data_IF_149664686838
#
_entry.id   IF_149664686838
#
_cell.length_a   1.000
_cell.length_b   1.000
_cell.length_c   1.000
_cell.angle_alpha   90.00
_cell.angle_beta   90.00
_cell.angle_gamma   90.00
#
_symmetry.space_group_name_H-M   'P 1'
#
loop_
_entity.id
_entity.type
_entity.pdbx_description
1 polymer ?
#
# COMPACT_ATOMS: atom_id res chain seq x y z
N UNK A 1 15.11 -19.08 5.03
CA UNK A 1 14.56 -18.17 5.97
C UNK A 1 14.60 -17.18 5.10
N UNK A 2 13.17 -16.13 5.35
CA UNK A 2 12.55 -14.83 4.84
C UNK A 2 13.00 -13.62 5.81
N UNK A 3 14.21 -12.82 4.72
CA UNK A 3 14.56 -11.50 4.79
C UNK A 3 13.44 -10.32 5.07
N UNK A 4 13.20 -9.30 5.91
CA UNK A 4 12.71 -8.11 5.71
C UNK A 4 13.65 -7.03 5.75
N UNK A 5 13.37 -6.37 4.26
CA UNK A 5 14.85 -5.16 4.53
C UNK A 5 13.94 -4.08 3.25
N UNK A 6 14.52 -2.97 2.97
CA UNK A 6 14.10 -1.88 1.92
C UNK A 6 14.15 -2.63 0.80
N UNK A 7 13.73 -2.59 -0.16
CA UNK A 7 13.66 -2.84 -1.48
C UNK A 7 14.58 -2.09 -2.61
N UNK A 8 14.93 -2.58 -3.35
CA UNK A 8 16.56 -2.02 -4.19
C UNK A 8 16.05 -2.36 -5.68
N UNK A 9 16.81 -1.80 -6.51
CA UNK A 9 16.38 -1.80 -7.52
C UNK A 9 16.77 -3.51 -8.32
N UNK A 10 17.36 -4.25 -7.70
CA UNK A 10 16.66 -5.75 -8.13
C UNK A 10 16.05 -6.33 -7.50
N UNK A 11 14.68 -5.67 -6.67
CA UNK A 11 13.47 -6.52 -6.38
C UNK A 11 12.33 -6.05 -7.30
N UNK A 12 12.80 -5.41 -8.03
CA UNK A 12 11.29 -4.54 -8.54
C UNK A 12 10.57 -5.75 -9.75
N UNK A 13 11.48 -6.59 -10.37
CA UNK A 13 10.71 -7.35 -10.85
C UNK A 13 10.19 -8.74 -10.16
N UNK A 14 10.81 -8.94 -8.87
CA UNK A 14 10.08 -9.77 -7.77
C UNK A 14 8.61 -9.14 -7.60
N UNK A 15 9.12 -7.85 -7.22
CA UNK A 15 7.79 -7.00 -6.97
C UNK A 15 6.62 -7.09 -8.15
N UNK A 16 7.22 -6.88 -8.86
CA UNK A 16 6.14 -7.07 -10.37
C UNK A 16 5.60 -8.29 -10.40
N UNK A 17 6.15 -9.17 -10.38
CA UNK A 17 5.36 -10.84 -10.49
C UNK A 17 4.56 -11.04 -9.17
N UNK A 18 4.56 -10.64 -8.00
CA UNK A 18 4.11 -10.47 -6.88
C UNK A 18 2.60 -10.05 -6.98
N UNK A 19 2.75 -8.88 -7.18
CA UNK A 19 1.74 -7.83 -7.11
C UNK A 19 0.88 -8.49 -8.46
N UNK A 20 1.36 -8.62 -9.96
CA UNK A 20 1.00 -9.33 -10.96
C UNK A 20 -0.21 -10.47 -10.99
N UNK A 21 0.58 -11.50 -9.75
CA UNK A 21 -0.70 -12.84 -9.06
C UNK A 21 -1.31 -12.47 -8.45
N UNK A 22 -1.44 -11.33 -7.60
CA UNK A 22 -2.60 -11.18 -7.06
C UNK A 22 -3.36 -10.03 -7.11
N UNK A 23 -3.85 -9.36 -8.42
CA UNK A 23 -4.23 -8.49 -9.12
C UNK A 23 -5.72 -9.32 -9.33
N UNK A 24 -7.02 -7.82 -9.10
CA UNK A 24 -8.00 -7.96 -9.44
C UNK A 24 -8.67 -8.97 -10.41
N UNK A 25 -7.91 -8.05 -11.90
CA UNK A 25 -7.86 -9.09 -13.18
C UNK A 25 -7.80 -10.77 -13.37
N UNK A 26 -6.60 -10.49 -12.52
CA UNK A 26 -6.29 -12.09 -12.57
C UNK A 26 -7.18 -13.18 -12.09
N UNK A 27 -7.92 -12.72 -10.82
CA UNK A 27 -8.14 -13.30 -9.37
C UNK A 27 -9.54 -13.82 -9.57
N UNK A 28 -9.98 -15.55 -9.70
CA UNK A 28 -11.32 -15.75 -9.05
C UNK A 28 -12.31 -15.26 -8.13
N UNK A 29 -13.50 -15.64 -7.92
CA UNK A 29 -14.37 -14.96 -6.73
C UNK A 29 -13.99 -15.30 -5.18
N UNK A 30 -12.96 -16.82 -4.83
CA UNK A 30 -13.14 -17.40 -4.15
C UNK A 30 -11.15 -16.97 -3.74
N UNK A 31 -10.56 -16.44 -4.69
CA UNK A 31 -9.40 -16.02 -4.61
C UNK A 31 -8.95 -14.34 -4.03
N UNK A 32 -10.35 -13.73 -4.56
CA UNK A 32 -10.48 -12.34 -4.17
C UNK A 32 -10.97 -12.30 -3.00
N UNK A 33 -11.70 -13.25 -2.14
CA UNK A 33 -12.52 -13.05 -0.84
C UNK A 33 -11.37 -13.05 0.08
N UNK A 34 -9.49 -13.57 0.04
CA UNK A 34 -9.06 -13.35 0.53
C UNK A 34 -8.03 -11.99 0.13
N UNK A 35 -8.32 -11.19 -0.23
CA UNK A 35 -7.50 -9.83 -0.50
C UNK A 35 -6.97 -9.83 -2.20
N UNK A 36 -6.83 -8.88 -2.34
CA UNK A 36 -6.34 -8.37 -3.99
C UNK A 36 -5.49 -7.03 -3.93
N UNK A 37 -4.91 -6.83 -4.92
CA UNK A 37 -4.57 -5.60 -5.77
C UNK A 37 -5.52 -4.68 -6.61
N UNK A 38 -5.66 -3.91 -6.05
CA UNK A 38 -6.50 -3.15 -7.03
C UNK A 38 -5.86 -1.93 -8.25
N UNK A 39 -4.75 -2.04 -8.45
CA UNK A 39 -4.17 -1.31 -9.12
C UNK A 39 -2.62 -1.88 -9.93
N UNK A 40 -2.83 -1.95 -11.33
CA UNK A 40 -1.38 -2.52 -11.82
C UNK A 40 -0.66 -1.34 -11.80
N UNK A 41 0.41 -2.12 -11.77
CA UNK A 41 1.67 -0.76 -11.87
C UNK A 41 2.57 -1.31 -12.58
N UNK A 42 3.26 -0.28 -13.58
CA UNK A 42 4.12 -0.53 -14.56
C UNK A 42 5.75 -0.59 -13.63
N UNK A 43 6.45 -1.38 -14.50
CA UNK A 43 7.62 -1.70 -14.44
C UNK A 43 8.60 0.04 -13.58
N UNK A 44 8.11 0.64 -15.01
CA UNK A 44 8.66 2.36 -14.17
C UNK A 44 8.33 2.96 -13.21
N UNK A 45 6.88 2.58 -13.04
CA UNK A 45 6.47 3.17 -11.62
C UNK A 45 6.73 2.47 -10.29
N UNK A 46 6.92 1.22 -10.22
CA UNK A 46 7.86 0.63 -9.45
C UNK A 46 8.84 0.69 -9.14
N UNK A 47 9.75 0.87 -9.67
CA UNK A 47 11.33 2.10 -9.98
C UNK A 47 10.97 2.82 -9.44
N UNK A 48 10.56 3.77 -9.82
CA UNK A 48 9.88 4.91 -8.75
C UNK A 48 9.44 4.91 -7.33
N UNK A 49 8.67 3.93 -7.20
CA UNK A 49 8.26 3.76 -5.78
C UNK A 49 10.09 3.23 -4.76
N UNK A 50 10.38 2.37 -5.59
CA UNK A 50 11.75 1.71 -4.90
C UNK A 50 12.61 2.96 -4.49
N UNK A 51 12.31 4.18 -5.44
CA UNK A 51 13.12 4.81 -5.41
C UNK A 51 13.10 6.09 -4.16
N UNK A 52 11.85 6.06 -4.38
CA UNK A 52 11.24 7.42 -3.40
C UNK A 52 9.38 7.49 -3.75
N UNK A 53 8.84 7.25 -2.52
CA UNK A 53 9.42 7.42 -0.79
C UNK A 53 10.03 6.32 -0.37
N UNK A 54 9.88 4.49 -1.45
CA UNK A 54 10.49 3.25 -0.67
C UNK A 54 9.72 2.63 -0.61
N UNK A 55 10.06 1.49 -0.90
CA UNK A 55 9.12 -0.19 -0.35
C UNK A 55 9.87 -1.10 1.11
N UNK A 56 9.21 -1.69 1.36
CA UNK A 56 9.86 -2.36 2.16
C UNK A 56 9.36 -4.33 1.38
N UNK A 57 10.26 -5.35 1.29
CA UNK A 57 9.98 -6.64 0.66
C UNK A 57 10.47 -7.37 1.51
N UNK A 58 9.81 -8.58 1.82
CA UNK A 58 10.57 -9.90 1.76
C UNK A 58 10.58 -10.42 1.11
N UNK A 59 12.03 -11.02 1.35
CA UNK A 59 12.73 -12.19 0.38
C UNK A 59 12.91 -12.92 0.53
N UNK A 60 13.15 -14.66 0.09
CA UNK A 60 13.33 -16.10 0.37
C UNK A 60 15.14 -15.74 0.60
N UNK A 61 15.88 -16.74 0.87
CA UNK A 61 17.11 -16.98 0.36
C UNK A 61 17.60 -17.01 -1.24
N UNK A 62 16.88 -17.69 -1.79
CA UNK A 62 16.46 -17.70 -3.12
C UNK A 62 16.65 -16.35 -4.23
N UNK A 63 16.48 -15.61 -3.48
CA UNK A 63 15.97 -14.33 -4.10
C UNK A 63 14.29 -13.89 -4.47
N UNK A 64 13.86 -14.93 -4.04
CA UNK A 64 12.29 -14.78 -4.38
C UNK A 64 11.01 -13.59 -3.91
N UNK A 65 10.87 -12.56 -4.08
CA UNK A 65 10.12 -11.15 -3.46
C UNK A 65 8.73 -12.38 -2.99
N UNK A 66 8.42 -12.61 -1.41
CA UNK A 66 7.03 -13.13 -1.34
C UNK A 66 6.30 -12.25 -0.65
N UNK A 67 6.62 -11.11 -0.27
CA UNK A 67 5.87 -10.08 0.42
C UNK A 67 6.49 -8.57 0.08
N UNK A 68 5.45 -7.78 0.62
CA UNK A 68 5.76 -6.03 -0.22
C UNK A 68 5.34 -5.55 0.52
N UNK A 69 5.32 -4.18 0.96
CA UNK A 69 4.98 -2.99 1.26
C UNK A 69 5.31 -1.38 0.55
N UNK A 70 4.41 -1.24 -0.05
CA UNK A 70 5.33 0.22 -0.83
C UNK A 70 4.61 1.48 -0.33
N UNK A 71 4.87 2.67 -0.91
CA UNK A 71 4.73 3.91 -0.59
C UNK A 71 4.85 4.75 -2.12
N UNK A 72 3.61 5.69 -2.19
CA UNK A 72 4.17 6.65 -3.00
C UNK A 72 3.57 8.21 -2.38
N UNK A 73 4.08 8.95 -3.09
CA UNK A 73 4.10 10.27 -2.70
C UNK A 73 2.62 10.82 -3.00
N UNK A 74 2.17 12.32 -2.01
CA UNK A 74 1.26 12.59 -2.20
C UNK A 74 1.57 14.31 -2.26
N UNK A 75 1.07 15.32 -3.30
CA UNK A 75 0.33 14.76 -3.92
C UNK A 75 1.18 13.60 -5.03
N UNK A 76 0.14 13.07 -6.40
CA UNK A 76 1.37 11.94 -6.95
C UNK A 76 1.61 12.67 -8.10
N UNK A 77 2.97 11.92 -8.34
CA UNK A 77 3.46 12.24 -9.96
C UNK A 77 2.73 12.11 -11.27
N UNK A 78 1.89 11.51 -10.92
CA UNK A 78 1.06 10.77 -12.03
C UNK A 78 0.31 9.40 -11.85
N UNK A 79 0.05 8.75 -12.65
CA UNK A 79 -0.97 7.26 -12.12
C UNK A 79 -2.18 7.03 -12.60
N UNK A 80 -2.79 6.19 -12.27
CA UNK A 80 -4.27 6.83 -12.53
C UNK A 80 -5.25 7.46 -11.47
N UNK A 81 -6.03 7.42 -12.13
CA UNK A 81 -7.44 8.34 -11.76
C UNK A 81 -7.79 8.40 -10.31
N UNK A 82 -7.32 7.28 -9.52
CA UNK A 82 -7.32 6.73 -8.35
C UNK A 82 -6.73 7.57 -7.69
N UNK A 83 -5.59 7.56 -7.51
CA UNK A 83 -4.21 8.63 -7.28
C UNK A 83 -4.72 10.18 -7.47
N UNK A 84 -5.30 10.33 -8.50
CA UNK A 84 -5.79 12.03 -9.03
C UNK A 84 -7.01 12.06 -7.79
N UNK A 85 -7.66 11.48 -8.01
CA UNK A 85 -9.12 11.71 -6.81
C UNK A 85 -8.32 11.94 -5.13
N UNK A 86 -7.64 11.19 -4.67
CA UNK A 86 -7.04 10.77 -3.72
C UNK A 86 -6.92 12.27 -3.32
N UNK A 87 -5.51 13.35 -4.24
CA UNK A 87 -4.61 13.98 -4.40
C UNK A 87 -6.38 15.66 -4.50
N UNK A 88 -7.29 15.48 -5.23
CA UNK A 88 -8.46 15.76 -5.13
C UNK A 88 -8.79 16.56 -3.36
N UNK A 89 -8.85 15.55 -2.67
CA UNK A 89 -9.70 14.98 -1.68
C UNK A 89 -8.86 15.51 -0.29
N UNK A 90 -7.80 15.94 -0.30
CA UNK A 90 -6.49 16.00 0.62
C UNK A 90 -6.76 17.64 1.26
N UNK A 91 -7.24 18.21 0.36
CA UNK A 91 -7.69 20.14 0.75
C UNK A 91 -8.73 19.79 1.02
N UNK A 92 -9.93 19.19 1.21
CA UNK A 92 -10.49 18.89 2.34
C UNK A 92 -11.39 18.16 3.30
N UNK A 93 -10.16 17.05 3.57
CA UNK A 93 -10.68 16.30 4.32
C UNK A 93 -9.20 16.76 5.71
N UNK A 94 -9.79 16.49 7.05
CA UNK A 94 -9.61 16.82 8.43
C UNK A 94 -8.99 15.30 8.97
N UNK A 95 -7.86 15.35 9.42
CA UNK A 95 -7.28 14.34 10.67
C UNK A 95 -6.64 14.76 11.77
N UNK A 96 -7.35 13.92 12.52
CA UNK A 96 -6.13 14.66 14.19
C UNK A 96 -6.96 16.44 13.75
N UNK A 97 -8.10 17.04 13.83
CA UNK A 97 -8.01 18.49 13.73
C UNK A 97 -7.77 19.60 12.74
N UNK A 98 -6.66 18.72 12.12
CA UNK A 98 -6.42 19.81 10.67
C UNK A 98 -6.28 19.23 9.41
N UNK A 99 -6.59 20.19 8.31
CA UNK A 99 -6.91 19.44 6.98
C UNK A 99 -5.29 18.55 6.60
N UNK A 100 -5.93 17.81 5.73
CA UNK A 100 -4.70 16.57 5.79
C UNK A 100 -3.42 17.46 4.56
N UNK A 101 -3.52 18.09 3.85
CA UNK A 101 -2.74 19.00 2.86
C UNK A 101 -1.84 20.07 3.68
N UNK A 102 -2.23 19.80 5.20
CA UNK A 102 -1.38 20.56 6.14
C UNK A 102 -0.14 19.74 6.76
N UNK A 103 -0.06 18.60 6.67
CA UNK A 103 0.82 17.15 7.36
C UNK A 103 1.53 16.75 5.76
N UNK A 104 2.94 16.41 6.15
CA UNK A 104 3.52 15.42 5.03
C UNK A 104 3.15 13.81 4.68
N UNK A 105 2.31 13.68 3.39
CA UNK A 105 1.43 12.82 3.25
C UNK A 105 2.48 11.75 2.49
N UNK A 106 2.35 10.13 2.50
CA UNK A 106 2.19 9.39 2.21
C UNK A 106 0.70 8.44 1.31
N UNK A 107 0.68 7.85 0.50
CA UNK A 107 0.08 6.67 0.32
C UNK A 107 1.13 5.63 0.77
N UNK A 108 -0.52 4.88 1.56
CA UNK A 108 -0.08 3.51 1.84
C UNK A 108 -0.35 2.34 1.31
N UNK A 109 0.70 1.87 0.09
CA UNK A 109 0.56 0.54 -0.65
C UNK A 109 1.10 0.55 -1.79
N UNK A 110 1.21 -0.26 -2.79
CA UNK A 110 0.69 -1.71 -2.86
C UNK A 110 1.04 -2.42 -1.09
N UNK A 111 0.41 -3.07 -0.91
CA UNK A 111 0.72 -4.17 0.39
C UNK A 111 0.04 -5.60 -0.29
N UNK A 112 1.60 -6.99 -0.38
CA UNK A 112 0.90 -7.94 -0.48
C UNK A 112 1.91 -9.08 0.60
N UNK A 113 0.76 -10.15 0.38
CA UNK A 113 2.08 -11.46 1.05
C UNK A 113 1.27 -12.54 0.64
N UNK A 114 2.52 -13.67 -0.08
CA UNK A 114 2.38 -14.35 -0.75
C UNK A 114 1.39 -15.34 -0.24
N UNK A 115 -0.15 -16.00 -0.35
CA UNK A 115 -0.37 -17.24 0.48
C UNK A 115 0.03 -18.12 1.37
N UNK A 116 1.42 -18.50 0.22
CA UNK A 116 2.16 -19.41 0.47
C UNK A 116 2.84 -19.07 1.79
N UNK A 117 2.89 -18.21 2.07
CA UNK A 117 3.92 -16.89 3.21
C UNK A 117 2.82 -16.69 4.24
N UNK A 118 1.68 -16.85 4.10
CA UNK A 118 0.60 -16.66 5.21
C UNK A 118 0.99 -17.35 6.70
N UNK A 119 0.50 -16.47 7.82
CA UNK A 119 0.48 -17.02 9.30
C UNK A 119 1.89 -16.84 9.92
N UNK A 120 3.07 -16.40 8.81
CA UNK A 120 4.21 -16.21 9.41
C UNK A 120 4.58 -14.98 10.02
N UNK A 121 3.91 -14.04 10.07
CA UNK A 121 3.80 -12.60 10.54
C UNK A 121 4.56 -11.80 9.80
N UNK A 122 4.63 -12.15 8.78
CA UNK A 122 5.35 -11.05 6.98
C UNK A 122 4.63 -9.98 7.12
N UNK A 123 3.32 -9.56 7.54
CA UNK A 123 2.15 -8.53 7.40
C UNK A 123 2.93 -7.42 8.54
N UNK A 124 3.09 -8.11 9.73
CA UNK A 124 3.58 -7.45 10.52
C UNK A 124 5.09 -6.82 10.60
N UNK A 125 6.04 -7.56 9.98
CA UNK A 125 6.97 -7.32 10.45
C UNK A 125 7.26 -6.30 8.57
N UNK A 126 6.27 -6.43 7.98
CA UNK A 126 6.69 -5.44 6.94
C UNK A 126 5.95 -4.16 6.85
N UNK A 127 4.94 -4.14 8.42
CA UNK A 127 4.13 -2.77 8.73
C UNK A 127 5.65 -1.79 9.78
N UNK A 128 6.45 -2.79 10.54
CA UNK A 128 7.48 -2.46 11.18
C UNK A 128 8.38 -1.59 10.00
N UNK A 129 8.41 -2.53 9.15
CA UNK A 129 10.09 -1.72 8.28
C UNK A 129 9.29 -0.41 7.56
N UNK A 130 8.31 -0.26 7.19
CA UNK A 130 7.53 0.73 6.60
C UNK A 130 7.69 1.85 7.47
N UNK A 131 7.42 1.82 8.60
CA UNK A 131 6.82 2.74 9.84
C UNK A 131 8.61 3.21 10.22
N UNK A 132 9.10 2.60 10.00
CA UNK A 132 10.70 2.98 10.34
C UNK A 132 11.20 4.04 9.08
N UNK A 133 10.96 3.36 8.19
CA UNK A 133 11.42 3.60 7.02
C UNK A 133 10.81 5.24 6.59
N UNK A 134 9.74 5.51 7.20
CA UNK A 134 9.08 6.75 7.20
C UNK A 134 8.92 7.53 8.24
N UNK A 135 9.43 7.35 9.17
CA UNK A 135 9.62 7.69 9.91
C UNK A 135 10.35 9.08 10.21
N UNK A 136 10.11 10.47 10.41
CA UNK A 136 10.55 11.98 10.75
C UNK A 136 10.48 12.33 8.74
N UNK A 137 9.87 11.42 7.84
CA UNK A 137 9.90 11.78 6.49
C UNK A 137 8.62 12.43 6.11
N UNK A 138 7.67 11.50 6.71
CA UNK A 138 6.26 11.64 6.38
C UNK A 138 4.85 12.43 8.13
N UNK A 139 4.31 12.62 8.23
CA UNK A 139 3.46 12.63 8.93
C UNK A 139 2.37 12.04 9.06
N UNK A 140 1.59 11.71 8.09
CA UNK A 140 0.36 10.52 7.84
C UNK A 140 0.71 10.04 6.56
N UNK A 141 0.11 8.15 6.90
CA UNK A 141 -0.32 7.44 5.86
C UNK A 141 -1.40 7.39 5.71
N UNK A 142 -1.56 7.49 4.16
CA UNK A 142 -3.07 7.02 3.72
C UNK A 142 -3.03 5.63 2.81
N UNK A 143 -4.03 5.07 3.00
CA UNK A 143 -4.08 3.60 2.53
C UNK A 143 -5.50 3.75 1.76
N UNK A 144 -5.63 3.53 0.49
CA UNK A 144 -7.06 3.75 0.13
C UNK A 144 -7.48 2.12 -0.16
N UNK A 145 -8.38 1.43 -0.12
CA UNK A 145 -8.79 -0.26 -0.22
C UNK A 145 -10.15 0.26 -0.85
N UNK A 146 -10.44 -1.12 -1.84
CA UNK A 146 -11.76 -1.20 -2.68
C UNK A 146 -12.71 -1.80 -1.61
N UNK A 147 -13.75 -1.83 -2.00
CA UNK A 147 -15.17 -1.44 -1.12
C UNK A 147 -15.82 -2.99 -1.37
N UNK A 148 -14.62 -3.42 -2.22
CA UNK A 148 -15.34 -5.06 -2.79
C UNK A 148 -13.85 -5.96 -2.38
N UNK A 149 -13.27 -5.40 -1.07
CA UNK A 149 -11.78 -5.81 -0.60
C UNK A 149 -12.12 -6.03 0.98
N UNK A 150 -13.04 -6.63 1.29
CA UNK A 150 -13.35 -6.75 2.86
C UNK A 150 -12.40 -7.21 3.40
N UNK A 151 -12.09 -8.42 3.02
CA UNK A 151 -10.12 -8.65 3.60
C UNK A 151 -9.25 -7.78 3.92
N UNK A 152 -9.15 -6.97 3.42
CA UNK A 152 -8.07 -5.85 3.22
C UNK A 152 -8.33 -4.85 4.41
N UNK A 153 -10.28 -4.35 4.07
CA UNK A 153 -10.63 -3.05 4.63
C UNK A 153 -10.39 -3.71 6.21
N UNK A 154 -10.42 -5.13 6.56
CA UNK A 154 -10.70 -5.46 8.08
C UNK A 154 -9.12 -5.49 8.48
N UNK A 155 -8.47 -5.79 8.00
CA UNK A 155 -6.76 -5.90 7.98
C UNK A 155 -6.37 -4.48 8.53
N UNK A 156 -6.47 -3.68 7.37
CA UNK A 156 -6.16 -1.76 8.18
C UNK A 156 -6.83 -1.12 9.00
N UNK A 157 -8.39 -1.19 9.28
CA UNK A 157 -9.32 -0.60 9.77
C UNK A 157 -9.19 -1.51 11.61
N UNK A 158 -9.51 -2.86 11.30
CA UNK A 158 -9.78 -3.79 13.13
C UNK A 158 -8.83 -4.42 13.58
N UNK A 159 -7.53 -4.81 12.48
CA UNK A 159 -5.94 -4.99 13.17
C UNK A 159 -5.34 -3.89 13.17
N UNK A 160 -5.07 -2.99 12.10
CA UNK A 160 -3.89 -1.76 11.85
C UNK A 160 -4.25 -0.48 13.21
N UNK A 161 -5.62 -0.32 13.13
CA UNK A 161 -6.60 0.47 14.04
C UNK A 161 -6.05 1.87 13.18
N UNK A 162 -6.48 1.96 11.27
CA UNK A 162 -6.37 2.78 11.02
C UNK A 162 -8.01 3.76 10.83
N UNK A 163 -7.87 4.97 10.94
CA UNK A 163 -9.01 5.88 11.01
C UNK A 163 -9.93 6.07 9.75
N UNK A 164 -10.81 5.83 9.35
CA UNK A 164 -11.53 5.96 7.82
C UNK A 164 -12.01 7.79 7.59
N UNK A 165 -11.37 7.87 6.71
CA UNK A 165 -11.92 9.27 5.89
C UNK A 165 -13.13 9.37 5.54
N UNK A 166 -13.33 8.77 4.61
CA UNK A 166 -14.20 9.13 3.35
C UNK A 166 -14.33 8.15 2.98
N UNK A 167 -15.81 7.78 1.85
CA UNK A 167 -16.04 6.85 0.78
C UNK A 167 -15.56 8.00 -0.25
N UNK A 168 -15.02 7.23 -1.64
CA UNK A 168 -15.08 7.63 -2.86
C UNK A 168 -14.95 7.01 -3.62
N UNK A 169 -15.35 7.70 -5.28
CA UNK A 169 -15.62 6.59 -6.65
C UNK A 169 -14.24 7.01 -7.13
N UNK A 170 -13.69 6.43 -7.76
CA UNK A 170 -12.35 6.75 -8.74
C UNK A 170 -12.40 5.05 -9.93
N UNK A 171 -12.44 5.45 -11.98
CA UNK A 171 -12.60 4.57 -12.26
C UNK A 171 -14.03 3.32 -12.30
N UNK A 172 -14.92 4.07 -11.91
CA UNK A 172 -16.01 3.05 -12.13
C UNK A 172 -15.73 2.11 -10.44
N UNK A 173 -14.96 2.54 -9.50
CA UNK A 173 -14.72 1.41 -8.45
C UNK A 173 -15.06 2.46 -7.14
N UNK A 174 -15.55 1.61 -6.07
CA UNK A 174 -15.72 2.44 -4.81
C UNK A 174 -14.47 2.00 -3.99
N UNK A 175 -14.48 2.79 -3.28
CA UNK A 175 -13.16 2.67 -2.14
C UNK A 175 -13.04 3.41 -0.60
N UNK A 176 -12.70 3.07 0.28
CA UNK A 176 -12.26 3.91 1.48
C UNK A 176 -11.38 4.28 1.07
N UNK A 177 -10.84 5.60 1.95
CA UNK A 177 -9.91 6.40 2.53
C UNK A 177 -9.62 6.43 3.65
N UNK A 178 -8.53 5.47 3.92
CA UNK A 178 -7.93 6.05 5.50
C UNK A 178 -6.61 6.17 5.85
N UNK A 179 -6.91 6.93 7.02
CA UNK A 179 -5.44 7.72 7.69
C UNK A 179 -4.42 6.65 9.01
N UNK A 180 -3.49 6.91 8.79
CA UNK A 180 -2.47 6.31 10.56
C UNK A 180 -1.35 7.46 10.27
N UNK A 181 -1.40 7.69 11.50
CA UNK A 181 -0.02 8.48 12.03
C UNK A 181 1.09 7.78 11.84
N UNK A 182 2.30 8.16 11.50
CA UNK A 182 3.75 7.76 11.10
C UNK A 182 4.39 8.88 12.38
N UNK A 183 4.87 7.96 13.21
CA UNK A 183 5.98 8.69 13.84
C UNK A 183 6.98 9.58 13.70
N UNK A 184 7.34 10.88 14.67
CA UNK A 184 8.28 11.42 14.19
C UNK A 184 9.89 10.68 14.36
#
# INVERSE_FOLDING_TARGET
MTIVRPATASDVQGIARLLDRYYVGHLNEAQKARGFISVEFTLAELEDMVRAPGMVVAVEENGTVVAVAGSSPVPSLGGSGIFQKIDSLVDHLSYNGSVLSTYRLCLYGPVCVDEACAGQGLAAKLWQGFMEMMRGRYDIGLPFVSLSNPASLKAHRDKLGMTQLTEFSAEGRGYVLLAFDIPA
#
